data_IF_678190318670
#
_entry.id   IF_678190318670
#
_cell.length_a   1.000
_cell.length_b   1.000
_cell.length_c   1.000
_cell.angle_alpha   90.00
_cell.angle_beta   90.00
_cell.angle_gamma   90.00
#
_symmetry.space_group_name_H-M   'P 1'
#
loop_
_entity.id
_entity.type
_entity.pdbx_description
1 polymer ?
#
# COMPACT_ATOMS: atom_id res chain seq x y z
N UNK A 1 10.69 35.43 8.99
CA UNK A 1 10.71 35.17 7.89
C UNK A 1 9.87 33.88 7.74
N UNK A 2 8.62 33.81 7.35
CA UNK A 2 7.45 32.35 7.02
C UNK A 2 8.24 31.01 7.12
N UNK A 3 7.27 30.47 8.26
CA UNK A 3 7.40 29.05 8.40
C UNK A 3 6.04 28.43 7.64
N UNK A 4 6.89 28.12 6.25
CA UNK A 4 6.01 27.68 5.55
C UNK A 4 5.54 25.89 5.72
N UNK A 5 4.22 26.05 6.00
CA UNK A 5 3.28 24.83 6.33
C UNK A 5 4.22 23.58 5.43
N UNK A 6 4.84 22.68 6.07
CA UNK A 6 5.61 21.80 5.43
C UNK A 6 4.62 20.66 4.73
N UNK A 7 4.22 20.21 3.53
CA UNK A 7 3.36 19.65 3.65
C UNK A 7 3.88 18.11 3.93
N UNK A 8 2.96 17.09 4.43
CA UNK A 8 3.14 15.61 4.87
C UNK A 8 3.68 15.52 3.63
N UNK A 9 3.81 15.20 2.30
CA UNK A 9 5.25 14.73 1.83
C UNK A 9 5.97 15.18 1.90
N UNK A 10 6.57 16.58 1.77
CA UNK A 10 7.22 17.47 2.09
C UNK A 10 8.21 16.33 3.79
N UNK A 11 7.39 16.69 4.86
CA UNK A 11 8.26 15.92 5.76
C UNK A 11 8.72 14.94 5.66
N UNK A 12 7.54 13.78 4.46
CA UNK A 12 8.38 12.49 4.59
C UNK A 12 9.37 12.65 3.48
N UNK A 13 9.47 13.33 2.83
CA UNK A 13 10.49 13.39 1.82
C UNK A 13 12.14 13.30 2.48
N UNK A 14 11.84 14.85 3.53
CA UNK A 14 13.11 15.02 4.14
C UNK A 14 13.52 14.01 5.14
N UNK A 15 12.50 13.64 5.64
CA UNK A 15 12.85 12.53 6.76
C UNK A 15 14.17 10.96 5.80
N UNK A 16 12.99 10.71 4.70
CA UNK A 16 13.72 9.83 3.71
C UNK A 16 14.73 9.71 2.78
N UNK A 17 15.27 11.26 3.05
CA UNK A 17 16.10 11.40 1.90
C UNK A 17 15.53 11.62 0.11
N UNK A 18 14.19 12.01 0.13
CA UNK A 18 13.27 11.08 -1.35
C UNK A 18 13.68 9.86 -2.05
N UNK A 19 14.12 8.88 -1.06
CA UNK A 19 14.47 7.64 -1.86
C UNK A 19 12.88 6.91 -1.51
N UNK A 20 12.98 6.38 -2.41
CA UNK A 20 11.48 5.65 -2.79
C UNK A 20 11.47 4.16 -1.94
N UNK A 21 10.60 3.89 -1.00
CA UNK A 21 10.69 2.34 -0.24
C UNK A 21 11.06 1.43 -0.90
N UNK A 22 11.07 1.16 -2.31
CA UNK A 22 11.53 -0.33 -2.82
C UNK A 22 13.25 0.00 -2.68
N UNK A 23 13.77 0.99 -2.30
CA UNK A 23 15.05 1.34 -2.47
C UNK A 23 16.00 1.15 -3.50
N UNK A 24 15.22 0.93 -4.93
CA UNK A 24 16.01 0.72 -6.31
C UNK A 24 15.44 -0.41 -6.62
N UNK A 25 14.74 -0.88 -5.77
CA UNK A 25 14.30 -2.21 -6.46
C UNK A 25 13.54 -2.97 -7.18
N UNK A 26 12.73 -2.01 -7.63
CA UNK A 26 11.62 -1.79 -9.15
C UNK A 26 12.20 -1.52 -10.28
N UNK A 27 13.95 -1.67 -10.53
CA UNK A 27 14.54 -1.48 -11.64
C UNK A 27 13.61 -0.96 -12.89
N UNK A 28 13.14 0.16 -12.61
CA UNK A 28 12.23 1.19 -14.04
C UNK A 28 12.42 2.42 -13.90
N UNK A 29 12.85 3.00 -12.70
CA UNK A 29 12.78 4.75 -13.06
C UNK A 29 14.10 5.03 -11.81
N UNK A 30 14.74 4.11 -10.79
CA UNK A 30 15.83 4.43 -10.02
C UNK A 30 17.12 4.47 -10.62
N UNK A 31 18.26 5.20 -10.53
CA UNK A 31 19.77 4.77 -10.19
C UNK A 31 20.14 4.09 -9.20
N UNK A 32 20.98 3.46 -9.14
CA UNK A 32 21.57 2.22 -7.92
C UNK A 32 21.46 3.00 -7.08
N UNK A 33 21.17 4.47 -6.56
CA UNK A 33 21.10 5.35 -5.64
C UNK A 33 19.82 5.27 -4.98
N UNK A 34 18.79 4.46 -5.62
CA UNK A 34 17.19 4.15 -5.22
C UNK A 34 16.58 5.94 -5.10
N UNK A 35 17.20 6.75 -5.33
CA UNK A 35 16.28 8.36 -5.79
C UNK A 35 15.35 8.11 -6.81
N UNK A 36 14.24 8.71 -6.26
CA UNK A 36 13.09 8.57 -7.61
C UNK A 36 13.57 9.84 -8.43
N UNK A 37 13.97 9.94 -9.84
CA UNK A 37 14.68 11.18 -10.29
C UNK A 37 13.46 11.20 -11.46
N UNK A 38 11.87 10.52 -11.90
CA UNK A 38 10.96 11.35 -12.62
C UNK A 38 10.68 12.10 -12.56
N UNK A 39 10.88 13.33 -13.31
CA UNK A 39 9.92 14.24 -13.30
C UNK A 39 8.73 14.50 -12.71
N UNK A 40 8.43 15.56 -12.52
CA UNK A 40 7.02 16.22 -11.87
C UNK A 40 6.05 16.17 -12.79
N UNK A 41 4.76 15.16 -13.12
CA UNK A 41 4.17 15.13 -14.32
C UNK A 41 2.77 16.03 -13.81
N UNK A 42 2.03 16.83 -14.60
CA UNK A 42 1.28 17.33 -14.73
C UNK A 42 1.04 18.22 -13.33
N UNK A 43 1.39 18.77 -12.72
CA UNK A 43 1.48 19.18 -11.42
C UNK A 43 1.75 18.15 -10.28
N UNK A 44 2.38 16.78 -10.48
CA UNK A 44 1.70 15.62 -9.27
C UNK A 44 3.44 15.28 -9.03
N UNK A 45 4.22 15.64 -8.39
CA UNK A 45 5.22 14.89 -7.29
C UNK A 45 5.37 13.73 -8.02
N UNK A 46 6.70 13.68 -7.90
CA UNK A 46 7.61 12.07 -8.38
C UNK A 46 7.18 10.98 -7.43
N UNK A 47 7.03 11.30 -6.15
CA UNK A 47 6.84 10.43 -4.93
C UNK A 47 5.41 10.86 -4.49
N UNK A 48 4.78 9.94 -3.49
CA UNK A 48 3.58 10.29 -2.78
C UNK A 48 4.00 9.25 -1.76
N UNK A 49 3.58 10.33 -0.38
CA UNK A 49 3.70 9.52 0.76
C UNK A 49 2.31 8.08 1.29
N UNK A 50 2.99 7.30 1.43
CA UNK A 50 2.10 5.86 1.52
C UNK A 50 2.90 5.14 2.85
N UNK A 51 1.54 4.00 3.82
CA UNK A 51 2.52 3.09 4.26
C UNK A 51 3.36 2.31 4.00
N UNK A 52 4.00 1.54 4.60
CA UNK A 52 4.92 0.22 4.31
C UNK A 52 4.60 -0.52 5.70
N UNK A 53 4.18 -1.68 5.23
CA UNK A 53 3.82 -2.62 3.75
C UNK A 53 2.53 -1.36 3.61
N UNK A 54 2.08 -1.27 2.57
CA UNK A 54 0.42 -0.99 2.21
C UNK A 54 -0.89 -1.47 2.70
N UNK A 55 -1.95 -1.39 2.80
CA UNK A 55 -3.23 -1.71 3.01
C UNK A 55 -4.34 -2.34 2.22
N UNK A 56 -4.75 -3.43 2.28
CA UNK A 56 -5.66 -4.00 1.34
C UNK A 56 -6.73 -2.37 0.59
N UNK A 57 -7.07 -1.63 1.58
CA UNK A 57 -8.39 -0.77 1.48
C UNK A 57 -7.75 0.83 1.59
N UNK A 58 -8.07 1.87 1.24
CA UNK A 58 -7.71 2.69 0.42
C UNK A 58 -7.85 3.80 2.45
N UNK A 59 -8.94 3.37 2.90
CA UNK A 59 -9.36 3.64 3.95
C UNK A 59 -8.26 3.30 4.92
N UNK A 60 -8.15 2.33 5.15
CA UNK A 60 -6.87 1.74 5.85
C UNK A 60 -5.54 2.48 5.84
N UNK A 61 -5.02 2.68 4.26
CA UNK A 61 -3.79 3.59 3.90
C UNK A 61 -3.75 4.71 4.69
N UNK A 62 -4.79 5.41 4.41
CA UNK A 62 -5.32 7.03 4.58
C UNK A 62 -5.18 7.48 6.80
N UNK A 63 -5.65 6.30 7.03
CA UNK A 63 -5.94 6.15 8.47
C UNK A 63 -4.56 5.95 9.06
N UNK A 64 -3.09 5.57 8.10
CA UNK A 64 -1.94 5.48 8.58
C UNK A 64 -1.18 6.99 9.30
N UNK A 65 -0.99 7.22 10.28
CA UNK A 65 -0.01 8.10 10.71
C UNK A 65 0.74 8.99 10.05
N UNK A 66 1.34 10.12 9.74
CA UNK A 66 2.27 11.05 9.00
C UNK A 66 3.72 10.71 9.59
N UNK A 67 3.83 10.30 10.78
CA UNK A 67 5.12 9.58 11.41
C UNK A 67 5.47 8.06 10.47
N UNK A 68 4.18 7.48 10.16
CA UNK A 68 4.84 5.85 9.91
C UNK A 68 4.93 6.07 8.24
N UNK A 69 4.51 7.07 7.37
CA UNK A 69 4.39 6.86 6.38
C UNK A 69 6.18 7.24 5.65
N UNK A 70 5.98 6.53 4.09
CA UNK A 70 7.18 6.40 3.72
C UNK A 70 7.31 7.14 2.40
N UNK A 71 8.50 7.42 1.14
CA UNK A 71 7.84 7.84 0.18
C UNK A 71 7.98 6.98 -1.05
N UNK A 72 6.76 6.55 -2.13
CA UNK A 72 6.70 6.33 -2.77
C UNK A 72 6.36 6.43 -3.98
N UNK A 73 7.08 5.95 -5.38
CA UNK A 73 7.21 5.80 -6.75
C UNK A 73 5.80 5.36 -6.93
N UNK A 74 5.03 6.07 -8.10
CA UNK A 74 3.52 5.12 -8.45
C UNK A 74 4.00 4.00 -8.77
N UNK A 75 4.66 3.48 -9.60
CA UNK A 75 4.32 2.40 -10.35
C UNK A 75 5.26 1.02 -8.94
N UNK A 76 5.94 1.65 -7.81
CA UNK A 76 6.44 0.82 -6.75
C UNK A 76 5.15 0.64 -6.09
N UNK A 77 4.10 1.83 -5.70
CA UNK A 77 2.89 2.07 -5.12
C UNK A 77 1.86 0.79 -4.89
N UNK A 78 1.65 0.70 -6.61
CA UNK A 78 0.43 0.03 -7.44
C UNK A 78 1.32 -1.50 -7.07
N UNK A 79 2.39 -1.93 -7.57
CA UNK A 79 2.66 -3.27 -7.26
C UNK A 79 2.50 -4.02 -6.19
N UNK A 80 2.89 -2.66 -4.83
CA UNK A 80 3.09 -3.27 -3.25
C UNK A 80 1.42 -3.08 -3.01
N UNK A 81 0.49 -2.66 -3.52
CA UNK A 81 -1.40 -2.78 -3.20
C UNK A 81 -1.23 -3.93 -3.64
N UNK A 82 -0.69 -4.10 -5.33
CA UNK A 82 -1.31 -5.54 -5.47
C UNK A 82 -1.42 -6.44 -5.24
N UNK A 83 0.43 -6.98 -4.82
CA UNK A 83 0.75 -7.99 -3.47
C UNK A 83 -0.37 -8.07 -2.49
N UNK A 84 -0.92 -6.91 -1.81
CA UNK A 84 -0.82 -7.02 -0.50
C UNK A 84 -3.18 -7.20 -0.73
N UNK A 85 -3.01 -6.75 -1.95
CA UNK A 85 -4.75 -6.95 -2.26
C UNK A 85 -4.92 -8.09 -2.47
N UNK A 86 -3.91 -9.09 -3.38
CA UNK A 86 -4.05 -10.37 -3.96
C UNK A 86 -4.13 -11.53 -2.35
N UNK A 87 -3.03 -11.14 -1.74
CA UNK A 87 -3.37 -11.73 -0.17
C UNK A 87 -4.16 -11.77 0.50
N UNK A 88 -5.23 -10.28 0.52
CA UNK A 88 -6.02 -10.21 1.24
C UNK A 88 -7.61 -10.73 0.71
N UNK A 89 -7.56 -10.93 -0.75
CA UNK A 89 -8.32 -11.61 -1.87
C UNK A 89 -8.28 -13.28 -0.99
N UNK A 90 -6.79 -13.76 -1.58
CA UNK A 90 -6.79 -15.06 -1.28
C UNK A 90 -7.23 -15.58 0.40
N UNK A 91 -6.85 -15.33 1.53
CA UNK A 91 -6.94 -15.04 2.65
C UNK A 91 -9.30 -15.17 2.99
N UNK A 92 -9.55 -13.85 1.92
CA UNK A 92 -11.12 -13.69 1.78
C UNK A 92 -11.61 -15.02 1.32
N UNK A 93 -11.26 -15.64 0.31
CA UNK A 93 -11.60 -16.81 -0.26
C UNK A 93 -11.27 -17.35 0.84
N UNK A 94 -10.60 -18.08 1.37
CA UNK A 94 -9.91 -19.23 2.45
C UNK A 94 -11.58 -19.26 3.56
N UNK A 95 -11.33 -17.74 4.00
CA UNK A 95 -12.71 -17.56 5.06
C UNK A 95 -14.26 -17.67 4.73
N UNK A 96 -14.45 -17.92 3.57
CA UNK A 96 -15.69 -17.98 2.60
C UNK A 96 -16.13 -19.29 2.52
N UNK A 97 -14.96 -20.16 2.18
CA UNK A 97 -15.05 -21.81 1.74
C UNK A 97 -15.15 -22.46 3.07
N UNK A 98 -14.08 -22.38 4.03
CA UNK A 98 -14.60 -22.45 5.83
C UNK A 98 -16.02 -22.07 6.18
N UNK A 99 -16.45 -21.16 5.79
CA UNK A 99 -17.91 -20.65 6.52
C UNK A 99 -18.96 -21.59 5.40
N UNK A 100 -18.81 -21.75 3.94
CA UNK A 100 -19.59 -22.63 3.33
C UNK A 100 -19.41 -23.63 4.00
N UNK A 101 -18.46 -24.88 4.40
CA UNK A 101 -18.15 -25.88 4.42
C UNK A 101 -19.11 -26.24 5.66
N UNK A 102 -19.49 -25.24 6.91
CA UNK A 102 -19.60 -25.49 7.96
C UNK A 102 -21.10 -25.15 8.00
N UNK A 103 -21.56 -24.19 7.22
CA UNK A 103 -23.23 -24.00 6.40
C UNK A 103 -24.06 -25.39 6.12
N UNK A 104 -22.99 -26.82 5.15
CA UNK A 104 -23.38 -27.47 4.73
C UNK A 104 -23.50 -28.76 5.53
N UNK A 105 -22.74 -28.81 6.39
CA UNK A 105 -22.35 -29.78 7.66
C UNK A 105 -23.48 -29.70 8.71
N UNK A 106 -24.31 -28.36 8.60
CA UNK A 106 -24.98 -28.11 10.23
C UNK A 106 -26.38 -28.80 8.95
N UNK A 107 -27.05 -28.74 7.77
CA UNK A 107 -28.27 -28.69 7.06
C UNK A 107 -28.61 -30.48 7.15
N UNK A 108 -27.69 -31.50 6.95
CA UNK A 108 -27.85 -32.39 6.83
C UNK A 108 -28.36 -33.31 8.05
N UNK A 109 -28.59 -33.15 8.70
CA UNK A 109 -29.10 -33.78 10.24
C UNK A 109 -30.70 -33.51 10.22
N UNK A 110 -31.35 -32.46 9.75
CA UNK A 110 -32.51 -32.41 9.52
C UNK A 110 -33.64 -32.60 8.58
N UNK A 111 -33.13 -33.90 7.85
CA UNK A 111 -33.72 -34.34 6.64
C UNK A 111 -34.11 -35.77 6.74
N UNK A 112 -33.89 -36.50 7.45
CA UNK A 112 -33.84 -38.12 7.80
C UNK A 112 -35.13 -38.43 8.56
N UNK A 113 -36.91 -38.01 8.46
CA UNK A 113 -37.07 -38.59 8.85
C UNK A 113 -38.81 -38.61 8.24
#
# INVERSE_FOLDING_TARGET
>A
MEHTASTVLQAVLDRHGAHCACRGACGKTHGRDGVCRRPEQFGRPPLSAGPYPPRPTDRQNIAVPAADLVPWCGPCWRRALDTVRAAAAAERRERLEALQEGLFADGELEGAA
#
